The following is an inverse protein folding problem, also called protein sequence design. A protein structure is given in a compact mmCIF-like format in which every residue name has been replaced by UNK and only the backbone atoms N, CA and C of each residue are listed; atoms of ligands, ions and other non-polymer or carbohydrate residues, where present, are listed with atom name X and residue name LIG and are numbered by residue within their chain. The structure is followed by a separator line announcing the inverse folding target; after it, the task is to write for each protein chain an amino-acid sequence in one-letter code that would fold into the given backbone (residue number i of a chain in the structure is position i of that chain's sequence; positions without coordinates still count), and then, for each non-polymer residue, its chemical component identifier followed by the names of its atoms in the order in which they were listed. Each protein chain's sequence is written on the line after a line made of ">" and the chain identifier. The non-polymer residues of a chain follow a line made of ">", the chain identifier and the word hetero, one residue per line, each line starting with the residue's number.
data_IF_931789368140
#
_entry.id   IF_931789368140
#
_cell.length_a   1.000
_cell.length_b   1.000
_cell.length_c   1.000
_cell.angle_alpha   90.00
_cell.angle_beta   90.00
_cell.angle_gamma   90.00
#
_symmetry.space_group_name_H-M   'P 1'
#
loop_
_entity.id
_entity.type
_entity.pdbx_description
1 polymer ?
#
# COMPACT_ATOMS: atom_id res chain seq x y z
N UNK A 1 44.18 10.58 -22.03
CA UNK A 1 45.20 10.86 -21.17
C UNK A 1 45.28 11.36 -19.40
N UNK A 2 44.43 10.95 -18.56
CA UNK A 2 44.87 11.34 -16.91
C UNK A 2 45.05 10.17 -16.68
N UNK A 3 45.76 9.57 -15.97
CA UNK A 3 46.09 8.47 -14.77
C UNK A 3 45.88 8.82 -13.94
N UNK A 4 45.06 8.47 -12.78
CA UNK A 4 45.35 8.46 -11.02
C UNK A 4 46.06 6.86 -11.01
N UNK A 5 47.13 7.25 -10.19
CA UNK A 5 47.54 5.84 -9.56
C UNK A 5 47.48 5.73 -8.29
N UNK A 6 46.48 5.05 -7.43
CA UNK A 6 45.85 4.95 -6.76
C UNK A 6 46.66 3.55 -5.98
N UNK A 7 47.63 3.46 -4.86
CA UNK A 7 48.39 2.43 -4.47
C UNK A 7 47.32 1.28 -3.32
N UNK A 8 47.61 0.26 -3.46
CA UNK A 8 47.19 -0.89 -2.92
C UNK A 8 46.74 -0.42 -1.56
N UNK A 9 45.33 -0.52 -0.72
CA UNK A 9 44.93 -0.66 0.33
C UNK A 9 43.25 -1.19 0.29
N UNK A 10 43.39 -2.36 1.28
CA UNK A 10 42.35 -2.87 1.62
C UNK A 10 41.34 -2.11 1.83
N UNK A 11 40.24 -1.98 0.43
CA UNK A 11 39.12 -1.30 0.71
C UNK A 11 37.92 -2.20 1.14
N UNK A 12 38.27 -2.49 2.45
CA UNK A 12 36.66 -2.98 3.57
C UNK A 12 35.39 -2.52 2.42
N UNK A 13 34.59 -3.37 1.44
CA UNK A 13 33.75 -3.07 0.42
C UNK A 13 32.86 -2.57 0.93
N UNK A 14 32.22 -1.04 1.35
CA UNK A 14 31.14 -0.33 1.40
C UNK A 14 30.30 -1.54 0.93
N UNK A 15 28.99 -1.72 1.80
CA UNK A 15 27.84 -2.29 0.79
C UNK A 15 27.27 -1.46 -0.39
N UNK A 16 27.85 -1.79 -1.94
CA UNK A 16 27.38 -0.89 -2.72
C UNK A 16 25.86 -0.94 -2.65
N UNK A 17 25.20 -0.21 -3.12
CA UNK A 17 24.00 0.51 -2.77
C UNK A 17 23.18 -0.71 -3.44
N UNK A 18 22.54 -1.64 -3.25
CA UNK A 18 22.16 -3.07 -3.40
C UNK A 18 20.94 -2.91 -4.79
N UNK A 19 20.46 -1.31 -4.99
CA UNK A 19 19.56 -1.07 -6.07
C UNK A 19 19.95 -0.53 -6.87
N UNK A 20 19.55 -0.73 -8.27
CA UNK A 20 20.04 0.33 -9.63
C UNK A 20 18.69 0.44 -10.02
N UNK A 21 18.47 1.83 -10.07
CA UNK A 21 17.07 1.95 -10.90
C UNK A 21 17.23 2.37 -12.38
N UNK A 22 16.22 1.88 -13.04
CA UNK A 22 15.94 1.44 -14.15
C UNK A 22 14.82 2.56 -14.73
N UNK A 23 14.96 2.83 -16.17
CA UNK A 23 14.24 3.93 -16.45
C UNK A 23 12.54 3.84 -16.40
N UNK A 24 12.11 4.50 -16.47
CA UNK A 24 10.70 4.77 -16.50
C UNK A 24 9.88 3.74 -17.57
N UNK A 25 9.17 3.13 -17.28
CA UNK A 25 8.28 1.85 -17.95
C UNK A 25 6.75 2.22 -18.35
N UNK A 26 6.06 3.57 -19.66
CA UNK A 26 4.78 3.81 -19.70
C UNK A 26 4.74 1.96 -20.02
N UNK A 27 3.58 1.79 -19.60
CA UNK A 27 2.25 0.78 -20.30
C UNK A 27 1.14 1.15 -20.00
N UNK A 28 0.65 1.21 -21.12
CA UNK A 28 -1.21 2.07 -21.49
C UNK A 28 -1.29 3.61 -20.46
N UNK A 29 -2.11 3.16 -19.77
CA UNK A 29 -2.61 4.81 -18.73
C UNK A 29 -2.01 4.49 -17.50
N UNK A 30 -0.58 3.90 -17.67
CA UNK A 30 0.40 4.03 -16.10
C UNK A 30 2.00 3.86 -16.53
N UNK A 31 2.44 4.60 -15.64
CA UNK A 31 4.21 4.80 -15.42
C UNK A 31 4.49 4.02 -14.27
N UNK A 32 5.60 2.85 -14.80
CA UNK A 32 5.98 2.32 -13.73
C UNK A 32 7.27 2.63 -13.53
N UNK A 33 8.11 2.81 -12.53
CA UNK A 33 9.00 2.68 -12.27
C UNK A 33 10.12 0.99 -12.07
N UNK A 34 11.03 0.81 -12.45
CA UNK A 34 12.11 -0.39 -12.57
C UNK A 34 12.86 -0.43 -11.86
N UNK A 35 13.34 -1.24 -10.35
CA UNK A 35 14.51 -1.12 -10.09
C UNK A 35 14.88 -2.75 -10.14
N UNK A 36 16.39 -2.74 -9.87
CA UNK A 36 17.18 -4.14 -9.61
C UNK A 36 17.57 -4.35 -8.44
N UNK A 37 16.97 -5.15 -7.46
CA UNK A 37 17.49 -5.26 -6.30
C UNK A 37 18.22 -7.02 -6.11
N UNK A 38 19.33 -6.30 -5.64
CA UNK A 38 20.37 -7.58 -5.62
C UNK A 38 20.36 -8.23 -4.19
N UNK A 39 19.52 -9.00 -4.02
CA UNK A 39 19.61 -10.22 -2.76
C UNK A 39 20.35 -11.02 -2.88
N UNK A 40 20.97 -11.72 -1.54
CA UNK A 40 21.87 -12.29 -1.25
C UNK A 40 21.22 -13.77 -1.05
N UNK A 41 22.01 -15.03 -2.10
CA UNK A 41 20.49 -15.97 -1.70
C UNK A 41 20.89 -16.99 -0.69
N UNK A 42 20.39 -16.94 0.47
CA UNK A 42 20.94 -18.14 1.51
C UNK A 42 21.42 -18.96 1.26
N UNK A 43 22.84 -19.35 2.30
CA UNK A 43 23.04 -20.63 1.77
C UNK A 43 22.19 -21.76 2.38
N UNK A 44 22.14 -22.91 0.76
CA UNK A 44 21.45 -23.85 0.94
C UNK A 44 22.04 -24.80 2.16
N UNK A 45 20.80 -25.45 2.73
CA UNK A 45 21.11 -25.98 3.47
C UNK A 45 21.04 -27.71 3.49
N UNK A 46 21.83 -27.61 2.23
CA UNK A 46 22.28 -29.06 1.74
C UNK A 46 23.27 -29.91 3.09
N UNK A 47 23.13 -31.19 3.94
CA UNK A 47 23.90 -31.61 4.77
C UNK A 47 24.86 -32.68 4.12
N UNK A 48 25.10 -32.19 3.33
CA UNK A 48 25.46 -33.97 2.41
C UNK A 48 27.07 -33.09 1.97
N UNK A 49 27.96 -31.58 1.97
CA UNK A 49 28.59 -31.66 1.29
C UNK A 49 30.17 -31.03 2.66
N UNK A 50 30.84 -31.48 2.91
CA UNK A 50 31.70 -30.76 4.05
C UNK A 50 33.04 -29.90 2.70
N UNK A 51 32.75 -28.80 2.92
CA UNK A 51 33.60 -27.72 1.91
C UNK A 51 33.56 -26.53 2.83
N UNK A 52 34.25 -26.45 4.09
CA UNK A 52 34.91 -25.47 4.65
C UNK A 52 35.77 -24.69 3.65
N UNK A 53 35.64 -24.08 2.51
CA UNK A 53 35.96 -23.44 1.56
C UNK A 53 36.42 -21.59 2.20
N UNK A 54 37.30 -21.32 2.81
CA UNK A 54 37.20 -19.42 3.62
C UNK A 54 37.00 -18.45 3.36
N UNK A 55 36.76 -18.72 1.35
CA UNK A 55 36.62 -18.30 0.55
C UNK A 55 34.87 -18.32 0.42
N UNK A 56 33.63 -18.18 1.03
CA UNK A 56 32.57 -18.96 0.98
C UNK A 56 32.21 -16.63 -0.27
N UNK A 57 32.10 -16.69 -1.36
CA UNK A 57 31.23 -16.03 -2.26
C UNK A 57 29.55 -16.39 -1.73
N UNK A 58 29.89 -14.82 -1.21
CA UNK A 58 28.09 -14.74 -0.92
C UNK A 58 27.25 -14.68 -2.71
N UNK A 59 26.39 -15.85 -2.80
CA UNK A 59 25.88 -15.78 -4.07
C UNK A 59 24.37 -14.72 -4.05
N UNK A 60 24.67 -13.92 -4.99
CA UNK A 60 23.57 -12.88 -5.35
C UNK A 60 22.76 -13.38 -6.03
N UNK A 61 21.19 -12.97 -6.31
CA UNK A 61 20.64 -12.43 -7.36
C UNK A 61 19.79 -11.49 -7.44
N UNK A 62 19.86 -10.95 -8.91
CA UNK A 62 19.47 -9.51 -8.95
C UNK A 62 17.31 -10.03 -9.44
N UNK A 63 16.92 -9.52 -8.47
CA UNK A 63 14.98 -9.45 -8.55
C UNK A 63 14.56 -7.81 -9.27
N UNK A 64 14.30 -7.90 -10.57
CA UNK A 64 13.34 -6.86 -11.16
C UNK A 64 12.10 -6.36 -10.13
N UNK A 65 12.03 -5.35 -9.82
CA UNK A 65 10.92 -4.49 -8.82
C UNK A 65 10.35 -3.65 -9.81
N UNK A 66 9.15 -3.99 -9.75
CA UNK A 66 8.62 -2.79 -10.45
C UNK A 66 7.42 -2.40 -9.64
N UNK A 67 7.54 -1.25 -9.76
CA UNK A 67 6.90 0.00 -8.73
C UNK A 67 5.61 0.92 -9.51
N UNK A 68 4.74 1.15 -9.25
CA UNK A 68 3.67 1.90 -10.19
C UNK A 68 4.03 3.78 -9.31
N UNK A 69 4.52 4.09 -10.47
CA UNK A 69 4.57 5.48 -10.36
C UNK A 69 3.40 6.77 -10.54
N UNK A 70 2.59 6.13 -11.62
CA UNK A 70 1.61 7.26 -12.00
C UNK A 70 0.96 6.50 -12.92
N UNK A 71 -0.84 7.06 -12.87
CA UNK A 71 -1.62 6.28 -13.69
C UNK A 71 -2.98 6.80 -13.53
N UNK A 72 -3.92 6.08 -14.51
CA UNK A 72 -5.47 6.65 -13.64
C UNK A 72 -6.17 6.36 -12.85
N UNK A 73 -7.43 6.64 -12.55
CA UNK A 73 -7.51 6.39 -11.45
C UNK A 73 -8.11 4.83 -11.31
N UNK A 74 -8.79 4.20 -12.62
CA UNK A 74 -8.66 2.95 -12.80
C UNK A 74 -7.85 1.74 -12.59
N UNK A 75 -6.56 2.88 -13.29
CA UNK A 75 -4.98 1.62 -13.21
C UNK A 75 -4.49 1.92 -11.44
N UNK A 76 -4.72 2.77 -11.03
CA UNK A 76 -4.31 2.58 -9.40
C UNK A 76 -5.51 1.34 -8.88
N UNK A 77 -6.53 1.70 -8.64
CA UNK A 77 -7.64 0.97 -8.57
C UNK A 77 -7.12 -0.57 -8.56
N UNK A 78 -6.95 -0.64 -9.86
CA UNK A 78 -6.63 -2.59 -10.45
C UNK A 78 -5.04 -2.58 -10.07
N UNK A 79 -4.44 -1.68 -9.70
CA UNK A 79 -3.31 -2.26 -8.69
C UNK A 79 -3.18 -2.38 -7.29
N UNK A 80 -4.22 -1.64 -6.63
CA UNK A 80 -4.81 -1.66 -5.15
C UNK A 80 -5.34 -3.33 -5.03
N UNK A 81 -6.17 -3.76 -5.91
CA UNK A 81 -6.58 -5.24 -6.37
C UNK A 81 -5.59 -5.90 -6.46
N UNK A 82 -4.63 -5.87 -6.91
CA UNK A 82 -3.24 -6.92 -6.88
C UNK A 82 -2.56 -6.92 -6.29
N UNK A 83 -2.70 -8.51 -5.24
CA UNK A 83 -1.73 -8.34 -4.40
C UNK A 83 0.16 -8.42 -4.73
N UNK A 84 0.30 -9.35 -5.87
CA UNK A 84 1.20 -9.94 -6.22
C UNK A 84 2.16 -8.65 -6.69
N UNK A 85 1.50 -7.48 -7.38
CA UNK A 85 2.05 -6.84 -8.12
C UNK A 85 2.70 -5.19 -6.97
N UNK A 86 1.50 -5.03 -5.95
CA UNK A 86 1.18 -3.84 -5.18
C UNK A 86 2.36 -4.01 -4.12
N UNK A 87 3.21 -2.88 -4.06
CA UNK A 87 3.95 -2.14 -2.79
C UNK A 87 3.04 -2.26 -1.44
N UNK A 88 4.16 -2.93 -0.42
CA UNK A 88 3.41 -3.14 0.90
C UNK A 88 2.59 -1.89 1.35
N UNK A 89 3.29 -1.00 1.18
CA UNK A 89 2.84 0.34 1.54
C UNK A 89 2.00 1.41 0.71
N UNK A 90 1.47 0.83 -0.42
CA UNK A 90 0.56 1.46 -1.67
C UNK A 90 -0.59 1.82 -1.06
N UNK A 91 -1.47 1.10 -0.11
CA UNK A 91 -2.77 0.96 0.23
C UNK A 91 -2.77 2.17 1.30
N UNK A 92 -1.68 2.41 2.30
CA UNK A 92 -1.57 3.74 3.12
C UNK A 92 -1.49 5.10 1.94
N UNK A 93 -0.66 4.69 1.24
CA UNK A 93 -0.12 6.09 0.39
C UNK A 93 -1.50 6.52 -0.48
N UNK A 94 -1.91 5.58 -1.06
CA UNK A 94 -3.37 5.76 -1.47
C UNK A 94 -4.36 6.18 -1.02
N UNK A 95 -4.68 5.55 0.24
CA UNK A 95 -5.61 5.98 1.31
C UNK A 95 -5.39 7.49 2.01
N UNK A 96 -4.26 8.01 1.89
CA UNK A 96 -3.54 8.76 2.62
C UNK A 96 -3.90 10.12 1.62
N UNK A 97 -3.46 9.90 0.12
CA UNK A 97 -4.04 11.02 -0.95
C UNK A 97 -5.23 10.78 -1.48
N UNK A 98 -5.67 10.05 -1.62
CA UNK A 98 -6.80 9.78 -2.46
C UNK A 98 -7.73 11.30 -2.32
N UNK A 99 -7.77 11.38 -1.49
CA UNK A 99 -9.05 12.53 -1.41
C UNK A 99 -8.58 13.98 -2.38
N UNK A 100 -7.12 13.80 -2.61
CA UNK A 100 -6.73 14.88 -3.57
C UNK A 100 -7.14 14.78 -4.84
N UNK A 101 -7.62 13.36 -5.79
CA UNK A 101 -7.55 13.58 -6.99
C UNK A 101 -8.83 12.70 -7.22
N UNK A 102 -9.30 12.18 -5.82
CA UNK A 102 -10.78 11.37 -5.95
C UNK A 102 -11.97 11.54 -5.07
N UNK A 103 -13.26 11.59 -5.51
CA UNK A 103 -14.54 12.34 -4.79
C UNK A 103 -15.04 11.31 -3.75
N UNK A 104 -15.77 11.45 -2.32
CA UNK A 104 -16.27 10.38 -1.89
C UNK A 104 -17.45 9.76 -2.51
N UNK A 105 -17.96 10.04 -3.86
CA UNK A 105 -18.83 9.46 -4.89
C UNK A 105 -18.18 8.28 -5.48
N UNK A 106 -16.83 8.07 -5.31
CA UNK A 106 -16.00 7.04 -5.66
C UNK A 106 -15.63 5.48 -4.93
N UNK A 107 -16.58 6.20 -3.60
CA UNK A 107 -17.26 5.11 -3.29
C UNK A 107 -18.52 3.58 -3.40
N UNK A 108 -18.45 4.50 -4.38
CA UNK A 108 -19.20 3.22 -5.61
C UNK A 108 -18.42 2.75 -6.38
N UNK A 109 -17.81 2.97 -6.94
CA UNK A 109 -15.87 1.84 -7.65
C UNK A 109 -15.91 0.90 -6.41
N UNK A 110 -15.72 1.05 -4.71
CA UNK A 110 -15.19 0.20 -4.22
C UNK A 110 -16.95 -0.89 -3.94
N UNK A 111 -18.03 -0.29 -4.06
CA UNK A 111 -18.72 -1.03 -4.21
C UNK A 111 -19.02 -2.45 -5.33
N UNK A 112 -18.49 -2.10 -6.67
CA UNK A 112 -17.85 -3.07 -7.55
C UNK A 112 -16.95 -4.15 -7.17
N UNK A 113 -15.64 -3.48 -6.18
CA UNK A 113 -15.06 -4.75 -5.85
C UNK A 113 -14.72 -4.41 -4.58
N UNK A 114 -14.85 -5.63 -3.51
CA UNK A 114 -14.87 -6.01 -2.45
C UNK A 114 -13.44 -5.77 -2.11
N UNK A 115 -12.88 -4.97 -1.97
CA UNK A 115 -11.56 -4.63 -1.36
C UNK A 115 -11.74 -4.89 0.40
N UNK A 116 -11.51 -5.92 0.42
CA UNK A 116 -12.12 -6.17 1.81
C UNK A 116 -10.94 -5.69 2.82
N UNK A 117 -9.36 -6.07 2.47
CA UNK A 117 -8.24 -5.37 3.46
C UNK A 117 -8.22 -3.87 3.30
N UNK A 118 -8.55 -3.31 2.06
CA UNK A 118 -8.66 -1.73 1.84
C UNK A 118 -9.43 -1.11 2.91
N UNK A 119 -11.10 -1.56 2.83
CA UNK A 119 -12.02 -0.82 3.43
C UNK A 119 -12.09 -1.36 4.95
N UNK A 120 -11.37 -2.69 5.41
CA UNK A 120 -10.81 -2.63 7.03
C UNK A 120 -9.87 -1.02 7.33
N UNK A 121 -8.86 -1.14 6.45
CA UNK A 121 -8.03 -0.26 6.81
C UNK A 121 -8.17 0.94 6.68
N UNK A 122 -9.33 1.20 5.75
CA UNK A 122 -10.19 2.64 5.89
C UNK A 122 -10.61 3.13 6.74
N UNK A 123 -11.74 1.91 7.09
CA UNK A 123 -12.45 2.38 8.16
C UNK A 123 -11.40 2.27 9.85
N UNK A 124 -10.46 1.92 9.76
CA UNK A 124 -9.54 1.54 10.93
C UNK A 124 -8.80 3.00 10.85
N UNK A 125 -8.45 3.02 10.07
CA UNK A 125 -7.24 4.23 10.27
C UNK A 125 -7.65 5.55 9.87
N UNK A 126 -8.68 5.80 8.88
CA UNK A 126 -8.77 6.87 7.95
C UNK A 126 -10.49 6.85 8.24
N UNK A 127 -10.70 6.56 9.33
CA UNK A 127 -12.61 6.65 9.92
C UNK A 127 -12.85 8.36 9.90
N UNK A 128 -11.91 8.83 9.61
CA UNK A 128 -12.18 10.66 9.28
C UNK A 128 -13.00 11.16 8.01
N UNK A 129 -12.45 10.21 7.28
CA UNK A 129 -13.03 10.43 5.85
C UNK A 129 -14.75 10.26 5.65
N UNK A 130 -15.05 9.59 6.90
CA UNK A 130 -16.56 9.24 6.78
C UNK A 130 -16.91 10.03 7.64
N UNK A 131 -16.94 11.35 8.37
CA UNK A 131 -17.18 12.08 9.04
C UNK A 131 -17.87 13.38 8.34
N UNK A 132 -18.49 12.80 7.32
CA UNK A 132 -18.70 14.28 6.67
C UNK A 132 -20.58 14.36 7.02
N UNK A 133 -21.04 15.58 7.77
CA UNK A 133 -22.04 16.28 8.32
C UNK A 133 -22.72 16.77 6.78
N UNK A 134 -24.21 16.27 6.84
CA UNK A 134 -25.20 16.32 7.74
C UNK A 134 -25.37 14.42 7.28
N UNK A 135 -25.67 13.54 8.47
CA UNK A 135 -26.01 11.99 8.54
C UNK A 135 -25.17 11.23 8.17
N UNK A 136 -23.75 11.41 8.10
CA UNK A 136 -22.49 10.48 7.46
C UNK A 136 -23.28 9.87 6.17
N UNK A 137 -23.75 10.34 4.94
CA UNK A 137 -24.19 9.70 4.00
C UNK A 137 -23.29 8.32 3.23
N UNK A 138 -22.02 8.95 3.20
CA UNK A 138 -20.64 7.84 2.68
C UNK A 138 -20.83 6.25 3.30
N UNK A 139 -21.19 6.92 4.93
CA UNK A 139 -20.85 5.85 6.09
C UNK A 139 -22.24 4.91 5.87
N UNK A 140 -23.28 5.55 5.96
CA UNK A 140 -24.57 4.89 5.41
C UNK A 140 -24.67 3.96 4.09
N UNK A 141 -23.99 4.73 2.70
CA UNK A 141 -23.46 3.66 1.37
C UNK A 141 -22.96 2.51 1.92
N UNK A 142 -21.92 2.42 2.47
CA UNK A 142 -21.01 1.61 2.82
C UNK A 142 -21.65 0.24 3.51
N UNK A 143 -22.18 0.55 4.75
CA UNK A 143 -22.73 -0.01 5.89
C UNK A 143 -23.87 -0.66 4.66
N UNK A 144 -24.83 -0.35 4.20
CA UNK A 144 -25.85 -0.57 3.13
C UNK A 144 -25.03 -1.72 2.01
N UNK A 145 -24.22 -1.64 1.43
CA UNK A 145 -23.53 -2.14 0.62
C UNK A 145 -22.99 -3.44 1.12
N UNK A 146 -22.14 -3.49 2.33
CA UNK A 146 -21.41 -4.32 3.37
C UNK A 146 -22.70 -5.50 3.89
N UNK A 147 -23.78 -5.02 4.05
CA UNK A 147 -24.97 -5.71 4.71
C UNK A 147 -25.86 -6.64 3.26
N UNK A 148 -25.15 -6.18 2.05
CA UNK A 148 -26.06 -6.86 0.96
C UNK A 148 -25.38 -8.37 0.62
N UNK A 149 -23.86 -8.35 1.86
CA UNK A 149 -23.10 -9.33 1.48
C UNK A 149 -22.62 -10.17 2.43
N UNK A 150 -23.65 -11.19 2.88
CA UNK A 150 -22.25 -12.29 3.99
C UNK A 150 -21.26 -12.66 4.07
N UNK A 151 -20.40 -12.33 3.45
CA UNK A 151 -18.72 -12.19 3.83
C UNK A 151 -18.65 -11.23 4.27
N UNK A 152 -19.11 -10.34 4.64
CA UNK A 152 -18.69 -8.54 4.95
C UNK A 152 -19.39 -8.37 6.31
N UNK A 153 -20.36 -9.57 6.96
CA UNK A 153 -21.40 -9.10 8.24
C UNK A 153 -19.54 -8.67 9.31
N UNK A 154 -18.74 -8.90 9.73
CA UNK A 154 -17.89 -8.70 10.34
C UNK A 154 -17.80 -7.31 10.11
N UNK A 155 -17.31 -6.93 8.61
CA UNK A 155 -16.75 -5.72 8.34
C UNK A 155 -18.35 -4.89 8.17
N UNK A 156 -19.34 -4.82 7.71
CA UNK A 156 -20.69 -4.53 8.09
C UNK A 156 -20.92 -3.73 9.49
N UNK A 157 -20.51 -4.81 10.62
CA UNK A 157 -21.26 -4.77 12.52
C UNK A 157 -19.92 -3.25 12.62
N UNK A 158 -19.00 -3.73 11.90
CA UNK A 158 -17.49 -2.79 12.28
C UNK A 158 -18.29 -1.47 11.82
N UNK A 159 -18.41 -1.22 10.52
CA UNK A 159 -18.82 0.10 10.04
C UNK A 159 -20.52 0.35 10.79
N UNK A 160 -20.73 -0.32 11.23
CA UNK A 160 -22.27 0.01 11.79
C UNK A 160 -22.40 0.81 13.36
N UNK A 161 -21.37 -0.30 13.76
CA UNK A 161 -20.84 0.57 15.76
C UNK A 161 -20.23 2.07 14.96
N UNK A 162 -18.98 2.09 14.37
CA UNK A 162 -19.10 2.86 13.31
C UNK A 162 -19.78 4.73 13.50
N UNK A 163 -20.76 3.71 12.68
CA UNK A 163 -22.14 4.83 11.67
C UNK A 163 -22.72 5.46 14.05
N UNK A 164 -23.23 4.66 14.66
CA UNK A 164 -23.73 4.92 15.77
C UNK A 164 -22.64 5.74 16.99
N UNK A 165 -21.63 5.30 16.46
CA UNK A 165 -20.75 6.35 17.49
C UNK A 165 -20.77 7.68 17.28
N UNK A 166 -20.69 8.10 15.76
CA UNK A 166 -20.55 9.66 14.84
C UNK A 166 -21.58 10.06 15.16
N UNK A 167 -23.08 9.27 15.26
CA UNK A 167 -24.52 9.84 14.93
C UNK A 167 -24.75 9.94 16.88
N UNK A 168 -24.11 9.28 17.81
CA UNK A 168 -23.96 9.98 19.42
C UNK A 168 -22.80 11.04 19.19
N UNK A 169 -22.04 11.03 18.54
CA UNK A 169 -21.22 12.37 18.96
C UNK A 169 -21.76 13.34 18.47
N UNK A 170 -22.63 13.37 17.27
CA UNK A 170 -23.64 14.60 16.58
C UNK A 170 -24.61 14.81 17.39
N UNK A 171 -25.58 14.28 18.16
CA UNK A 171 -26.53 14.27 19.23
C UNK A 171 -25.82 15.49 20.02
N UNK A 172 -24.82 15.18 20.53
CA UNK A 172 -24.16 15.75 22.48
C UNK A 172 -23.91 16.63 21.62
N UNK A 173 -23.61 17.47 20.38
CA UNK A 173 -22.81 18.05 19.86
C UNK A 173 -23.85 19.17 19.34
N UNK A 174 -25.37 18.95 19.09
CA UNK A 174 -26.20 19.73 18.64
C UNK A 174 -26.99 20.08 20.25
N UNK A 175 -26.95 19.23 20.96
CA UNK A 175 -27.66 19.42 22.32
C UNK A 175 -26.15 20.58 23.19
N UNK A 176 -24.98 20.54 23.25
CA UNK A 176 -24.47 21.52 23.94
C UNK A 176 -24.31 22.67 22.61
N UNK A 177 -24.72 22.81 21.89
CA UNK A 177 -24.67 24.30 20.71
C UNK A 177 -26.25 24.72 21.67
N UNK A 178 -27.65 24.20 22.12
CA UNK A 178 -28.55 24.91 22.47
C UNK A 178 -28.72 25.72 23.93
N UNK A 179 -27.54 24.95 24.35
CA UNK A 179 -27.17 25.87 25.79
C UNK A 179 -26.24 26.80 26.20
N UNK A 180 -25.65 27.52 24.65
CA UNK A 180 -24.81 28.49 24.74
C UNK A 180 -25.85 29.75 24.21
#
# INVERSE_FOLDING_TARGET
>A
MFSRVSHGGCSILAPQDPVQEWVDTEEGDAVFGVTLRREPVPPGADPAEPSSSPFSCVQYHAVKVRRLKAGTLGRLVAHLLDPESREADFIHVFLSTYRAFTSPRTLRMFERFPLLPVVRLWLDEYSKDFQEPPDFPALRLLCAHLQGRLCFRRLAQKADVLLKRLQQQGSLRSDLRIHV
#
